data_IF_175646040467
#
_entry.id   IF_175646040467
#
_cell.length_a   1.000
_cell.length_b   1.000
_cell.length_c   1.000
_cell.angle_alpha   90.00
_cell.angle_beta   90.00
_cell.angle_gamma   90.00
#
_symmetry.space_group_name_H-M   'P 1'
#
loop_
_entity.id
_entity.type
_entity.pdbx_description
1 polymer ?
#
# COMPACT_ATOMS: atom_id res chain seq x y z
N UNK A 1 -6.36 47.98 12.85
CA UNK A 1 -4.39 47.88 13.18
C UNK A 1 -4.76 49.15 14.17
N UNK A 2 -4.05 48.57 15.19
CA UNK A 2 -3.98 49.41 16.36
C UNK A 2 -2.42 49.43 16.67
N UNK A 3 -1.35 50.47 16.33
CA UNK A 3 0.19 50.39 16.70
C UNK A 3 0.28 50.93 18.25
N UNK A 4 0.93 50.08 18.76
CA UNK A 4 1.52 50.90 20.25
C UNK A 4 2.51 49.54 20.60
N UNK A 5 4.06 50.32 20.12
CA UNK A 5 5.05 51.27 20.68
C UNK A 5 5.53 50.47 22.13
N UNK A 6 6.80 50.35 21.96
CA UNK A 6 8.04 50.20 22.78
C UNK A 6 8.05 49.18 23.57
N UNK A 7 9.34 48.60 23.27
CA UNK A 7 11.49 48.63 23.78
C UNK A 7 11.36 48.70 25.34
N UNK A 8 11.98 48.22 26.19
CA UNK A 8 13.80 48.16 25.86
C UNK A 8 14.58 47.46 26.83
N UNK A 9 15.37 47.04 26.34
CA UNK A 9 16.72 46.28 27.09
C UNK A 9 17.17 46.62 28.48
N UNK A 10 17.65 45.53 29.27
CA UNK A 10 18.34 45.84 30.30
C UNK A 10 19.01 44.42 30.88
N UNK A 11 20.08 44.16 30.34
CA UNK A 11 21.66 43.94 31.08
C UNK A 11 21.84 43.23 32.82
N UNK A 12 22.74 42.48 32.55
CA UNK A 12 23.79 41.81 33.49
C UNK A 12 23.04 41.80 34.48
N UNK A 13 23.77 40.57 35.51
CA UNK A 13 25.50 40.18 35.77
C UNK A 13 25.09 39.01 36.51
N UNK A 14 26.05 37.97 36.52
CA UNK A 14 26.71 37.13 37.41
C UNK A 14 26.58 36.72 38.97
N UNK A 15 26.98 35.42 39.51
CA UNK A 15 27.82 35.06 40.12
C UNK A 15 27.80 33.59 40.62
N UNK A 16 28.98 33.45 40.29
CA UNK A 16 29.73 32.28 40.65
C UNK A 16 29.91 31.90 42.23
N UNK A 17 29.21 30.66 42.84
CA UNK A 17 29.73 30.39 44.41
C UNK A 17 30.21 28.89 44.25
N UNK A 18 31.22 28.65 45.13
CA UNK A 18 31.70 27.45 44.71
C UNK A 18 31.58 26.38 45.89
N UNK A 19 31.46 25.19 45.30
CA UNK A 19 31.31 23.87 46.09
C UNK A 19 31.49 23.86 47.68
N UNK A 20 31.11 22.64 48.28
CA UNK A 20 31.38 21.75 48.51
C UNK A 20 30.25 20.10 48.17
N UNK A 21 31.26 19.55 48.11
CA UNK A 21 31.02 17.73 48.07
C UNK A 21 29.95 17.11 49.20
N UNK A 22 28.99 16.16 48.60
CA UNK A 22 28.16 15.68 49.58
C UNK A 22 27.94 14.25 47.97
N UNK A 23 28.26 12.83 48.82
CA UNK A 23 28.06 11.85 47.54
C UNK A 23 26.66 11.60 48.02
N UNK A 24 25.94 11.60 46.82
CA UNK A 24 24.34 10.69 46.95
C UNK A 24 24.51 10.31 45.31
N UNK A 25 24.49 8.96 45.27
CA UNK A 25 24.43 7.77 44.28
C UNK A 25 23.00 8.17 43.84
N UNK A 26 22.70 8.64 42.87
CA UNK A 26 21.56 8.95 42.07
C UNK A 26 21.99 7.85 40.26
N UNK A 27 21.44 6.08 41.20
CA UNK A 27 21.41 5.61 40.15
C UNK A 27 20.98 6.31 38.54
N UNK A 28 22.05 6.63 37.66
CA UNK A 28 21.56 6.69 36.33
C UNK A 28 21.23 5.52 35.56
N UNK A 29 19.60 5.66 36.03
CA UNK A 29 19.25 4.53 35.13
C UNK A 29 19.18 5.07 33.39
N UNK A 30 20.26 4.09 32.81
CA UNK A 30 20.50 4.16 31.59
C UNK A 30 19.14 4.42 30.87
N UNK A 31 18.62 5.46 30.26
CA UNK A 31 17.88 5.20 29.38
C UNK A 31 17.91 4.44 27.95
N UNK A 32 17.18 2.86 27.90
CA UNK A 32 17.88 2.25 27.01
C UNK A 32 17.61 2.99 25.36
N UNK A 33 18.86 2.90 25.09
CA UNK A 33 19.43 3.67 23.86
C UNK A 33 17.92 2.92 22.54
N UNK A 34 17.59 3.51 21.59
CA UNK A 34 16.40 3.43 20.77
C UNK A 34 17.41 2.21 20.21
N UNK A 35 16.44 0.99 20.55
CA UNK A 35 16.85 -0.29 19.71
C UNK A 35 16.45 0.20 18.43
N UNK A 36 17.66 0.18 17.65
CA UNK A 36 17.76 0.33 15.66
C UNK A 36 16.23 -0.50 15.70
N UNK A 37 15.13 -0.01 14.98
CA UNK A 37 14.04 -0.57 14.36
C UNK A 37 15.05 -1.79 13.25
N UNK A 38 14.89 -3.33 13.68
CA UNK A 38 15.32 -3.95 12.60
C UNK A 38 14.31 -3.44 11.61
N UNK A 39 14.99 -2.90 10.15
CA UNK A 39 14.07 -2.76 9.50
C UNK A 39 13.71 -4.87 8.70
N UNK A 40 11.94 -4.86 8.90
CA UNK A 40 11.88 -6.12 8.11
C UNK A 40 12.98 -6.61 6.75
N UNK A 41 12.87 -7.81 6.85
CA UNK A 41 13.43 -8.53 5.72
C UNK A 41 12.46 -8.21 4.88
N UNK A 42 12.89 -8.17 2.81
CA UNK A 42 12.39 -8.35 2.15
C UNK A 42 11.78 -9.74 1.68
N UNK A 43 10.70 -10.09 1.72
CA UNK A 43 10.42 -11.55 1.78
C UNK A 43 11.05 -12.70 0.70
N UNK A 44 11.51 -13.43 1.23
CA UNK A 44 12.40 -14.64 0.19
C UNK A 44 11.39 -15.57 -0.17
N UNK A 45 10.50 -15.78 0.54
CA UNK A 45 9.87 -16.82 0.07
C UNK A 45 7.95 -16.49 0.10
N UNK A 46 7.46 -17.17 -1.12
CA UNK A 46 5.88 -17.23 -1.30
C UNK A 46 5.01 -17.33 0.21
N UNK A 47 5.13 -18.10 1.03
CA UNK A 47 4.89 -18.13 2.17
C UNK A 47 4.95 -16.84 2.91
N UNK A 48 6.76 -16.11 2.99
CA UNK A 48 6.63 -15.16 3.52
C UNK A 48 5.77 -13.48 2.72
N UNK A 49 5.51 -13.90 1.48
CA UNK A 49 4.76 -12.75 0.95
C UNK A 49 3.54 -12.93 1.17
N UNK A 50 2.80 -14.02 1.30
CA UNK A 50 1.65 -13.98 2.25
C UNK A 50 1.03 -13.85 2.93
N UNK A 51 2.37 -14.02 4.31
CA UNK A 51 1.86 -13.22 5.96
C UNK A 51 1.86 -11.54 5.69
N UNK A 52 2.11 -10.88 4.68
CA UNK A 52 2.25 -9.72 4.78
C UNK A 52 0.58 -9.55 3.90
N UNK A 53 -0.13 -10.09 3.39
CA UNK A 53 -1.71 -9.61 3.01
C UNK A 53 -2.69 -9.39 3.86
N UNK A 54 -3.19 -8.51 3.49
CA UNK A 54 -4.55 -8.38 4.70
C UNK A 54 -5.26 -9.93 4.89
N UNK A 55 -5.77 -9.56 6.46
CA UNK A 55 -6.24 -11.00 6.38
C UNK A 55 -7.95 -10.69 6.24
N UNK A 56 -8.54 -9.82 6.25
CA UNK A 56 -9.86 -9.19 6.99
C UNK A 56 -9.73 -7.83 6.17
N UNK A 57 -10.83 -7.27 5.47
CA UNK A 57 -11.58 -6.48 4.98
C UNK A 57 -12.56 -5.74 5.57
N UNK A 58 -12.70 -4.37 5.91
CA UNK A 58 -13.58 -3.29 6.97
C UNK A 58 -14.56 -3.49 6.52
N UNK A 59 -15.38 -4.07 5.08
CA UNK A 59 -16.57 -4.14 5.45
C UNK A 59 -17.26 -5.97 5.70
N UNK A 60 -16.10 -6.55 6.30
CA UNK A 60 -16.23 -7.73 6.77
C UNK A 60 -16.83 -8.75 5.73
N UNK A 61 -16.77 -8.81 4.19
CA UNK A 61 -16.80 -10.09 3.78
C UNK A 61 -15.81 -10.87 3.67
N UNK A 62 -16.39 -12.22 3.62
CA UNK A 62 -15.99 -13.28 3.88
C UNK A 62 -15.07 -13.50 2.61
N UNK A 63 -13.56 -14.02 3.24
CA UNK A 63 -12.84 -14.51 2.54
C UNK A 63 -13.24 -15.49 1.61
N UNK A 64 -12.99 -15.35 0.21
CA UNK A 64 -12.71 -16.84 -0.75
C UNK A 64 -11.78 -17.63 -0.75
N UNK A 65 -11.96 -18.99 -0.56
CA UNK A 65 -10.67 -19.90 -0.60
C UNK A 65 -10.18 -19.84 -2.18
N UNK A 66 -9.08 -19.66 -1.79
CA UNK A 66 -8.32 -18.94 -3.27
C UNK A 66 -8.47 -20.13 -4.52
N UNK A 67 -8.46 -21.57 -4.23
CA UNK A 67 -8.97 -22.70 -4.81
C UNK A 67 -10.16 -22.49 -5.52
N UNK A 68 -10.81 -21.95 -5.20
CA UNK A 68 -12.82 -21.88 -5.79
C UNK A 68 -12.92 -20.60 -7.12
N UNK A 69 -11.38 -19.85 -6.94
CA UNK A 69 -11.36 -19.01 -8.16
C UNK A 69 -10.60 -19.74 -9.60
N UNK A 70 -11.26 -19.09 -10.59
CA UNK A 70 -10.72 -19.85 -11.89
C UNK A 70 -9.99 -18.33 -12.66
N UNK A 71 -8.90 -17.98 -13.22
CA UNK A 71 -7.81 -18.86 -12.54
C UNK A 71 -7.77 -18.31 -11.06
N UNK A 72 -6.88 -19.53 -10.12
CA UNK A 72 -6.81 -19.88 -8.92
C UNK A 72 -6.31 -18.78 -8.19
N UNK A 73 -6.68 -17.86 -7.07
CA UNK A 73 -5.82 -16.68 -6.63
C UNK A 73 -4.55 -17.58 -5.64
N UNK A 74 -4.60 -17.30 -4.39
CA UNK A 74 -3.07 -17.35 -3.83
C UNK A 74 -1.87 -17.12 -4.58
N UNK A 75 -1.07 -17.79 -4.30
CA UNK A 75 0.87 -17.41 -5.28
C UNK A 75 0.92 -17.68 -6.48
N UNK A 76 1.19 -16.33 -6.98
CA UNK A 76 1.56 -16.30 -8.84
C UNK A 76 3.08 -16.13 -9.12
N UNK A 77 3.37 -16.75 -9.85
CA UNK A 77 4.54 -16.88 -10.75
C UNK A 77 4.30 -16.22 -11.70
N UNK A 78 5.67 -15.66 -12.32
CA UNK A 78 5.60 -15.18 -14.01
C UNK A 78 4.95 -16.03 -14.96
N UNK A 79 5.01 -16.72 -14.73
CA UNK A 79 3.81 -17.87 -15.55
C UNK A 79 2.12 -17.70 -15.85
N UNK A 80 1.82 -17.65 -14.38
CA UNK A 80 0.35 -17.46 -13.67
C UNK A 80 0.13 -16.09 -14.68
N UNK A 81 0.70 -14.76 -14.03
CA UNK A 81 0.17 -13.26 -14.30
C UNK A 81 0.53 -12.94 -15.83
N UNK A 82 1.89 -13.93 -16.29
CA UNK A 82 1.39 -13.80 -17.80
C UNK A 82 0.14 -14.16 -18.75
N UNK A 83 -0.28 -15.53 -18.18
CA UNK A 83 -1.33 -15.31 -18.92
C UNK A 83 -2.21 -14.81 -18.68
N UNK A 84 -2.38 -13.77 -17.97
CA UNK A 84 -3.97 -12.57 -17.59
C UNK A 84 -3.63 -11.90 -19.06
N UNK A 85 -2.58 -11.48 -19.50
CA UNK A 85 -2.49 -11.05 -21.13
C UNK A 85 -2.66 -11.51 -22.52
N UNK A 86 -3.22 -11.21 -23.15
CA UNK A 86 -2.96 -12.02 -24.77
C UNK A 86 -2.22 -12.66 -24.64
N UNK A 87 -1.21 -12.63 -25.10
CA UNK A 87 0.08 -13.01 -25.71
C UNK A 87 1.01 -13.20 -24.35
N UNK A 88 0.94 -14.71 -23.54
CA UNK A 88 1.65 -15.02 -22.36
C UNK A 88 3.09 -15.19 -22.52
N UNK A 89 3.61 -15.61 -24.05
CA UNK A 89 5.58 -15.26 -24.07
C UNK A 89 5.62 -14.27 -23.96
N UNK A 90 5.01 -12.90 -24.97
CA UNK A 90 5.54 -11.94 -24.72
C UNK A 90 5.25 -10.91 -23.68
N UNK A 91 4.12 -11.30 -22.45
CA UNK A 91 4.10 -10.89 -21.45
C UNK A 91 5.03 -11.56 -20.13
N UNK A 92 5.17 -12.59 -20.26
CA UNK A 92 6.69 -13.25 -19.79
C UNK A 92 7.94 -12.44 -19.54
N UNK A 93 8.10 -11.92 -20.91
CA UNK A 93 9.09 -10.71 -21.56
C UNK A 93 9.29 -9.97 -20.81
N UNK A 94 7.79 -9.04 -20.68
CA UNK A 94 7.66 -8.08 -19.87
C UNK A 94 7.59 -8.14 -18.40
N UNK A 95 6.98 -9.18 -17.98
CA UNK A 95 7.20 -9.43 -16.45
C UNK A 95 9.18 -9.79 -16.29
N UNK A 96 9.48 -10.48 -17.18
CA UNK A 96 10.93 -10.14 -16.62
C UNK A 96 11.87 -8.46 -16.91
N UNK A 97 11.55 -8.38 -17.79
CA UNK A 97 12.15 -6.73 -17.60
C UNK A 97 11.99 -5.96 -16.75
N UNK A 98 10.54 -5.80 -16.22
CA UNK A 98 10.44 -5.01 -14.88
C UNK A 98 10.84 -5.75 -13.76
N UNK A 99 11.58 -7.01 -13.96
CA UNK A 99 12.11 -8.10 -12.59
C UNK A 99 11.22 -8.54 -11.47
N UNK A 100 10.11 -8.82 -12.09
CA UNK A 100 8.91 -9.49 -11.57
C UNK A 100 9.65 -10.94 -11.05
N UNK A 101 9.31 -11.12 -9.49
CA UNK A 101 9.64 -12.29 -8.62
C UNK A 101 8.66 -13.38 -8.25
N UNK A 102 7.50 -12.82 -7.76
CA UNK A 102 6.64 -13.26 -7.52
C UNK A 102 5.70 -12.71 -6.78
N UNK A 103 4.18 -13.10 -6.79
CA UNK A 103 2.95 -12.10 -6.77
C UNK A 103 2.24 -12.55 -5.55
N UNK A 104 1.07 -12.43 -5.03
CA UNK A 104 -0.50 -13.00 -4.41
C UNK A 104 -0.94 -12.33 -4.72
N UNK A 105 -2.52 -13.08 -4.80
CA UNK A 105 -4.02 -12.29 -5.16
C UNK A 105 -4.49 -13.51 -3.75
N UNK A 106 -5.39 -12.30 -3.57
CA UNK A 106 -6.49 -12.38 -2.23
C UNK A 106 -8.11 -11.81 -2.25
N UNK A 107 -8.81 -12.45 -2.07
CA UNK A 107 -10.50 -11.93 -2.50
C UNK A 107 -11.22 -12.16 -1.12
N UNK A 108 -11.83 -11.39 -1.29
CA UNK A 108 -13.26 -11.10 -0.13
C UNK A 108 -14.66 -10.69 -0.99
N UNK A 109 -16.09 -11.37 -0.68
CA UNK A 109 -16.74 -11.39 -1.70
C UNK A 109 -17.97 -11.62 -1.40
N UNK A 110 -19.25 -11.43 -1.81
CA UNK A 110 -20.31 -11.52 -1.24
C UNK A 110 -21.09 -11.80 -2.97
N UNK A 111 -22.53 -11.60 -2.56
CA UNK A 111 -23.33 -11.70 -3.87
C UNK A 111 -22.73 -10.59 -5.12
N UNK A 112 -23.11 -9.39 -4.51
CA UNK A 112 -22.86 -8.42 -5.47
C UNK A 112 -21.49 -7.18 -4.90
N UNK A 113 -20.97 -8.06 -4.11
CA UNK A 113 -20.03 -7.17 -3.51
C UNK A 113 -18.15 -7.78 -3.58
N UNK A 114 -17.46 -7.15 -4.08
CA UNK A 114 -15.73 -7.93 -4.16
C UNK A 114 -14.57 -7.00 -3.36
N UNK A 115 -13.78 -7.49 -2.82
CA UNK A 115 -12.83 -6.39 -2.28
C UNK A 115 -11.49 -7.55 -2.76
N UNK A 116 -10.86 -7.37 -3.80
CA UNK A 116 -9.21 -7.63 -3.66
C UNK A 116 -8.03 -7.15 -3.43
N UNK A 117 -7.30 -7.45 -3.28
CA UNK A 117 -5.64 -7.43 -3.05
C UNK A 117 -4.45 -8.10 -3.64
N UNK A 118 -4.20 -7.29 -4.67
CA UNK A 118 -2.80 -7.78 -5.53
C UNK A 118 -1.46 -7.54 -4.74
N UNK A 119 -0.23 -8.22 -4.60
CA UNK A 119 0.70 -8.26 -3.99
C UNK A 119 1.94 -8.54 -4.92
N UNK A 120 2.75 -8.07 -5.55
CA UNK A 120 3.63 -7.93 -6.77
C UNK A 120 4.54 -7.63 -6.22
N UNK A 121 5.49 -8.96 -5.81
CA UNK A 121 7.30 -8.16 -5.31
C UNK A 121 8.43 -8.41 -6.79
N UNK A 122 9.13 -7.27 -6.68
CA UNK A 122 9.93 -6.87 -7.92
C UNK A 122 11.45 -7.10 -7.46
N UNK A 123 12.47 -7.39 -8.07
CA UNK A 123 14.04 -7.18 -7.88
C UNK A 123 14.53 -6.00 -7.51
N UNK A 124 13.79 -5.26 -8.17
CA UNK A 124 13.99 -3.24 -7.69
C UNK A 124 12.71 -2.77 -7.77
N UNK A 125 12.80 -1.51 -6.82
CA UNK A 125 12.04 -0.66 -6.95
C UNK A 125 11.87 -0.08 -8.31
N UNK A 126 12.18 0.68 -9.35
CA UNK A 126 11.98 1.09 -10.06
C UNK A 126 11.13 -0.28 -11.22
N UNK A 127 11.20 -1.49 -10.96
CA UNK A 127 10.04 -2.30 -11.50
C UNK A 127 8.87 -2.28 -10.86
N UNK A 128 9.08 -1.90 -9.64
CA UNK A 128 7.71 -1.93 -8.87
C UNK A 128 6.95 -0.99 -9.78
N UNK A 129 7.30 0.15 -9.67
CA UNK A 129 7.00 1.94 -9.92
C UNK A 129 6.51 1.54 -11.63
N UNK A 130 7.27 0.95 -12.37
CA UNK A 130 6.98 0.81 -13.77
C UNK A 130 5.40 -0.22 -13.92
N UNK A 131 5.78 -0.91 -13.16
CA UNK A 131 4.71 -2.29 -13.36
C UNK A 131 3.25 -1.39 -13.57
N UNK A 132 3.08 -0.68 -11.78
CA UNK A 132 2.03 0.07 -11.07
C UNK A 132 1.45 0.99 -11.67
N UNK A 133 2.21 1.98 -12.70
CA UNK A 133 2.18 2.87 -13.95
C UNK A 133 1.39 2.03 -15.11
N UNK A 134 1.81 0.75 -15.53
CA UNK A 134 2.04 0.01 -17.00
C UNK A 134 0.42 -0.28 -16.41
N UNK A 135 0.10 -1.17 -15.21
CA UNK A 135 -1.18 -1.61 -15.06
C UNK A 135 -2.54 -0.31 -14.74
N UNK A 136 -2.29 -0.08 -13.97
CA UNK A 136 -2.98 1.82 -13.97
C UNK A 136 -3.52 1.95 -15.42
N UNK A 137 -2.74 2.20 -16.40
CA UNK A 137 -2.50 2.60 -17.40
C UNK A 137 -3.57 1.56 -18.16
N UNK A 138 -2.76 0.58 -18.12
CA UNK A 138 -4.18 -0.89 -19.31
C UNK A 138 -5.05 -1.12 -18.48
N UNK A 139 -5.74 -1.00 -17.12
CA UNK A 139 -6.78 -1.00 -16.95
C UNK A 139 -7.64 0.03 -16.92
N UNK A 140 -7.08 1.45 -16.97
CA UNK A 140 -7.98 2.84 -17.68
C UNK A 140 -8.40 2.11 -18.52
N UNK A 141 -7.57 1.82 -19.59
CA UNK A 141 -7.89 1.33 -21.43
C UNK A 141 -8.77 0.22 -21.80
N UNK A 142 -8.95 -0.61 -20.04
CA UNK A 142 -9.83 -1.66 -20.34
C UNK A 142 -11.41 -1.37 -20.05
N UNK A 143 -11.11 -1.12 -18.82
CA UNK A 143 -12.13 -0.06 -18.03
C UNK A 143 -12.84 0.83 -18.64
N UNK A 144 -12.00 1.79 -19.59
CA UNK A 144 -12.80 3.35 -20.13
C UNK A 144 -12.81 4.46 -19.40
N UNK A 145 -11.77 4.43 -18.35
CA UNK A 145 -11.90 5.92 -17.53
C UNK A 145 -10.54 6.72 -17.47
N UNK A 146 -10.61 7.68 -16.20
CA UNK A 146 -9.86 8.46 -16.24
C UNK A 146 -8.74 8.60 -14.98
N UNK A 147 -7.48 8.23 -15.04
CA UNK A 147 -6.88 7.97 -13.70
C UNK A 147 -6.61 9.06 -12.86
N UNK A 148 -6.80 8.98 -11.59
CA UNK A 148 -6.21 10.38 -10.80
C UNK A 148 -4.95 9.98 -10.26
N UNK A 149 -4.01 10.78 -10.77
CA UNK A 149 -2.34 10.50 -10.14
C UNK A 149 -2.12 11.10 -8.88
N UNK A 150 -3.21 11.62 -8.16
CA UNK A 150 -2.45 12.65 -6.85
C UNK A 150 -4.37 12.27 -6.00
N UNK A 151 -4.67 11.09 -5.93
CA UNK A 151 -5.81 10.55 -5.17
C UNK A 151 -6.30 11.10 -3.92
N UNK A 152 -7.03 11.68 -3.53
CA UNK A 152 -7.39 12.18 -2.15
C UNK A 152 -7.77 10.91 -1.17
N UNK A 153 -7.13 10.66 0.10
CA UNK A 153 -7.18 9.88 0.95
C UNK A 153 -6.20 8.67 1.04
N UNK A 154 -5.22 8.90 -0.14
CA UNK A 154 -4.15 7.78 -0.60
C UNK A 154 -2.57 8.52 -0.62
N UNK A 155 -1.30 7.48 -0.55
CA UNK A 155 -0.57 8.22 -0.37
C UNK A 155 -0.02 8.73 -2.12
N UNK A 156 1.10 9.48 -2.37
CA UNK A 156 1.36 10.28 -3.79
C UNK A 156 1.91 9.52 -4.96
N UNK A 157 2.13 8.16 -4.48
CA UNK A 157 2.95 7.24 -5.29
C UNK A 157 1.49 5.93 -5.47
N UNK A 158 0.43 6.22 -4.86
CA UNK A 158 -0.85 5.81 -5.75
C UNK A 158 -1.61 6.19 -7.02
N UNK A 159 -1.92 5.55 -7.68
CA UNK A 159 -2.78 6.04 -8.36
C UNK A 159 -4.48 5.16 -8.72
N UNK A 160 -5.72 5.96 -9.09
CA UNK A 160 -6.73 5.41 -8.72
C UNK A 160 -7.37 5.94 -9.80
N UNK A 161 -8.45 4.34 -9.94
CA UNK A 161 -9.67 4.70 -11.30
C UNK A 161 -10.96 4.46 -10.80
N UNK A 162 -12.15 5.35 -11.36
CA UNK A 162 -13.15 5.11 -10.48
C UNK A 162 -13.78 4.47 -11.90
N UNK A 163 -15.12 3.76 -11.62
CA UNK A 163 -16.30 3.41 -12.84
C UNK A 163 -16.98 3.75 -11.91
N UNK A 164 -18.02 4.60 -11.99
CA UNK A 164 -19.44 4.86 -11.43
C UNK A 164 -20.89 4.14 -11.90
N UNK A 165 -20.52 3.66 -12.73
CA UNK A 165 -21.70 2.47 -13.44
C UNK A 165 -21.04 0.92 -13.22
N UNK A 166 -22.29 0.03 -12.93
CA UNK A 166 -22.04 -1.51 -12.81
C UNK A 166 -21.68 -1.66 -14.44
N UNK A 167 -20.52 -2.50 -14.05
CA UNK A 167 -20.29 -3.10 -15.25
C UNK A 167 -20.13 -4.82 -15.74
N UNK A 168 -21.15 -5.29 -15.57
CA UNK A 168 -21.56 -6.74 -15.72
C UNK A 168 -20.76 -7.35 -16.72
N UNK A 169 -19.86 -6.78 -18.10
CA UNK A 169 -19.15 -7.24 -18.99
C UNK A 169 -17.79 -8.01 -18.15
N UNK A 170 -17.43 -7.32 -17.02
CA UNK A 170 -16.59 -7.25 -16.70
C UNK A 170 -16.93 -7.73 -14.83
N UNK A 171 -17.68 -8.56 -14.95
CA UNK A 171 -18.37 -9.04 -13.79
C UNK A 171 -18.30 -8.37 -12.03
N UNK A 172 -18.59 -6.58 -12.59
CA UNK A 172 -18.98 -5.98 -11.49
C UNK A 172 -20.33 -5.37 -11.13
N UNK A 173 -21.09 -5.95 -10.07
CA UNK A 173 -22.42 -5.89 -10.24
C UNK A 173 -22.98 -4.27 -9.45
N UNK A 174 -21.58 -4.14 -8.50
CA UNK A 174 -22.45 -2.44 -8.82
C UNK A 174 -21.00 -1.21 -9.13
N UNK A 175 -20.87 0.05 -8.36
CA UNK A 175 -19.53 0.73 -8.90
C UNK A 175 -18.48 0.31 -8.33
N UNK A 176 -17.51 0.63 -8.92
CA UNK A 176 -15.73 -0.22 -8.68
C UNK A 176 -15.20 0.89 -8.62
N UNK A 177 -14.18 0.39 -7.61
CA UNK A 177 -12.64 1.54 -7.42
C UNK A 177 -11.67 1.02 -7.57
N UNK A 178 -10.31 1.06 -8.23
CA UNK A 178 -9.13 0.33 -7.97
C UNK A 178 -8.08 1.66 -7.77
N UNK A 179 -7.23 1.01 -7.45
CA UNK A 179 -6.14 1.37 -6.50
C UNK A 179 -4.89 0.93 -7.17
N UNK A 180 -3.60 1.23 -7.80
CA UNK A 180 -2.34 0.83 -8.13
C UNK A 180 -1.11 1.69 -7.00
N UNK A 181 -0.86 0.99 -6.30
CA UNK A 181 0.57 1.41 -5.16
C UNK A 181 2.09 0.96 -5.60
N UNK A 182 3.00 1.83 -5.61
CA UNK A 182 4.08 1.22 -5.69
C UNK A 182 4.78 1.35 -4.04
N UNK A 183 5.44 0.37 -3.51
CA UNK A 183 5.87 0.68 -2.35
C UNK A 183 7.18 -0.57 -2.07
N UNK A 184 8.40 0.57 -2.01
CA UNK A 184 9.85 -0.36 -2.05
C UNK A 184 9.71 -1.13 -3.63
N UNK A 185 9.96 -2.47 -2.98
CA UNK A 185 10.10 -3.57 -4.17
C UNK A 185 8.59 -3.99 -4.49
N UNK A 186 7.86 -3.09 -3.98
CA UNK A 186 6.26 -3.86 -3.86
C UNK A 186 5.29 -2.92 -5.32
N UNK A 187 4.38 -3.65 -5.53
CA UNK A 187 3.34 -3.31 -6.35
C UNK A 187 2.22 -3.80 -5.27
N UNK A 188 0.86 -2.78 -4.97
CA UNK A 188 0.02 -2.98 -4.37
C UNK A 188 -0.95 -2.50 -5.31
N UNK A 189 -2.26 -3.66 -5.98
CA UNK A 189 -3.28 -3.50 -6.57
C UNK A 189 -4.35 -3.94 -5.64
N UNK A 190 -4.98 -2.77 -5.76
CA UNK A 190 -6.80 -3.11 -4.64
C UNK A 190 -7.92 -2.44 -5.59
N UNK A 191 -8.85 -3.30 -5.37
CA UNK A 191 -10.25 -3.11 -5.78
C UNK A 191 -11.19 -3.02 -4.67
N UNK A 192 -12.43 -2.60 -5.45
CA UNK A 192 -13.34 -2.88 -4.30
C UNK A 192 -14.58 -2.67 -5.43
N UNK A 193 -15.57 -3.51 -4.91
CA UNK A 193 -16.94 -3.22 -5.51
C UNK A 193 -18.10 -3.18 -5.02
N UNK A 194 -18.84 -1.82 -4.38
CA UNK A 194 -19.77 -2.20 -3.40
C UNK A 194 -21.53 -1.57 -4.20
N UNK A 195 -22.20 -1.15 -3.31
CA UNK A 195 -23.54 -0.86 -4.08
C UNK A 195 -23.16 0.68 -4.21
N UNK A 196 -22.16 1.69 -3.75
CA UNK A 196 -22.21 3.02 -4.06
C UNK A 196 -20.71 3.19 -4.45
N UNK A 197 -20.37 4.29 -5.04
CA UNK A 197 -19.43 4.30 -5.50
C UNK A 197 -18.28 4.99 -4.37
N UNK A 198 -19.22 5.84 -3.11
CA UNK A 198 -18.40 6.36 -2.10
C UNK A 198 -18.30 5.27 -0.85
N UNK A 199 -18.90 4.09 -1.14
CA UNK A 199 -18.82 2.65 -0.45
C UNK A 199 -17.53 2.10 -0.84
N UNK A 200 -17.14 1.40 -2.02
CA UNK A 200 -16.42 1.64 -3.09
C UNK A 200 -14.97 2.07 -1.91
N UNK A 201 -15.33 3.26 -2.51
CA UNK A 201 -13.92 3.91 -2.34
C UNK A 201 -13.13 3.96 -0.49
N UNK A 202 -13.93 4.04 -0.12
CA UNK A 202 -13.78 3.85 1.67
C UNK A 202 -13.37 2.78 1.84
N UNK A 203 -13.95 1.44 1.35
CA UNK A 203 -13.31 0.39 1.47
C UNK A 203 -12.07 -0.04 0.79
N UNK A 204 -11.74 0.22 -0.56
CA UNK A 204 -10.72 0.78 -1.36
C UNK A 204 -9.04 1.31 -0.28
N UNK A 205 -9.65 2.72 -0.21
CA UNK A 205 -8.57 3.40 0.60
C UNK A 205 -8.06 3.04 2.39
N UNK A 206 -9.31 2.14 2.59
CA UNK A 206 -9.22 1.72 4.30
C UNK A 206 -7.95 0.50 3.98
N UNK A 207 -8.70 -0.41 2.79
CA UNK A 207 -7.67 -1.59 2.95
C UNK A 207 -6.30 -1.55 2.11
N UNK A 208 -5.96 -0.55 1.45
CA UNK A 208 -4.69 -0.11 0.80
C UNK A 208 -4.48 0.59 1.87
N UNK A 209 -4.41 1.66 2.72
CA UNK A 209 -3.64 1.92 3.89
C UNK A 209 -3.33 0.72 4.73
N UNK A 210 -4.02 -0.61 4.88
CA UNK A 210 -3.66 -1.00 6.02
C UNK A 210 -3.03 -2.12 5.07
N UNK A 211 -3.02 -2.87 4.05
CA UNK A 211 -1.81 -3.33 3.00
C UNK A 211 -0.64 -3.04 3.07
N UNK A 212 -0.37 -1.44 2.86
CA UNK A 212 0.57 -0.99 2.80
C UNK A 212 1.32 -0.86 4.43
N UNK A 213 0.86 -0.30 4.78
CA UNK A 213 1.05 -0.30 6.30
C UNK A 213 2.05 -1.86 7.26
N UNK A 214 1.66 -3.29 6.26
CA UNK A 214 1.91 -3.93 6.58
C UNK A 214 3.39 -4.63 5.96
N UNK A 215 3.76 -3.48 4.93
CA UNK A 215 5.16 -4.04 3.99
C UNK A 215 5.80 -3.72 4.67
N UNK A 216 7.01 -4.43 4.38
CA UNK A 216 8.55 -3.68 4.86
C UNK A 216 8.86 -2.40 4.65
N UNK A 217 9.70 -1.46 5.71
CA UNK A 217 10.01 -0.19 5.17
C UNK A 217 11.13 -0.40 3.86
N UNK A 218 11.07 0.56 2.67
CA UNK A 218 12.02 0.49 1.92
C UNK A 218 13.34 1.23 2.16
#
# INVERSE_FOLDING_TARGET
MTSRRLLPRATAAVLLLVAPVCAGCSSSEAVPAPQAATTAATPASPAELEALLVDDVPSGLPRVPDDELVPPAGEKTIDDVARYGQDAQREQEVLADYGYTRGWERFWRSEEELTSVFLDQFADPSGAVTYADDLARNDAEHYGGVLDRSPAGLPDDCVLLAQDDPAPQHRMAGPAVFAWCSAGVFTVAVAAVADTEEEARRELEAVTTAQLDRLPAG
#
